data_IF_724121249636
#
_entry.id   IF_724121249636
#
_cell.length_a   1.000
_cell.length_b   1.000
_cell.length_c   1.000
_cell.angle_alpha   90.00
_cell.angle_beta   90.00
_cell.angle_gamma   90.00
#
_symmetry.space_group_name_H-M   'P 1'
#
loop_
_entity.id
_entity.type
_entity.pdbx_description
1 polymer ?
#
# COMPACT_ATOMS: atom_id res chain seq x y z
N UNK A 1 -10.63 24.82 -13.53
CA UNK A 1 -11.47 23.16 -13.82
C UNK A 1 -10.30 22.37 -14.41
N UNK A 2 -9.16 21.89 -13.70
CA UNK A 2 -7.85 21.48 -14.53
C UNK A 2 -8.07 20.24 -14.52
N UNK A 3 -8.15 19.55 -16.30
CA UNK A 3 -8.30 18.10 -16.45
C UNK A 3 -7.37 17.33 -15.92
N UNK A 4 -7.48 16.55 -14.31
CA UNK A 4 -6.77 15.67 -14.03
C UNK A 4 -6.59 14.21 -15.06
N UNK A 5 -6.84 13.75 -16.29
CA UNK A 5 -6.50 12.62 -16.70
C UNK A 5 -4.86 12.30 -17.18
N UNK A 6 -4.13 11.67 -16.69
CA UNK A 6 -2.82 10.93 -17.22
C UNK A 6 -2.49 10.09 -16.82
N UNK A 7 -3.04 9.23 -15.76
CA UNK A 7 -2.45 8.08 -15.28
C UNK A 7 -3.17 7.93 -13.79
N UNK A 8 -3.85 6.90 -13.31
CA UNK A 8 -3.98 6.49 -11.89
C UNK A 8 -2.91 6.41 -10.84
N UNK A 9 -2.10 6.62 -10.48
CA UNK A 9 -1.00 6.67 -9.58
C UNK A 9 -2.00 5.58 -8.05
N UNK A 10 -1.20 4.50 -8.01
CA UNK A 10 -1.75 3.39 -6.71
C UNK A 10 -0.38 2.80 -5.93
N UNK A 11 -0.58 3.04 -4.96
CA UNK A 11 0.48 2.90 -4.07
C UNK A 11 0.11 0.99 -3.84
N UNK A 12 0.96 0.12 -4.11
CA UNK A 12 0.79 -1.43 -3.49
C UNK A 12 1.37 -1.91 -1.96
N UNK A 13 0.95 -2.55 -1.36
CA UNK A 13 1.59 -3.15 0.10
C UNK A 13 1.48 -4.49 0.29
N UNK A 14 2.79 -5.10 -0.28
CA UNK A 14 2.76 -6.10 0.24
C UNK A 14 4.05 -6.55 1.53
N UNK A 15 3.14 -7.26 2.81
CA UNK A 15 3.45 -7.66 3.88
C UNK A 15 3.41 -9.12 4.25
N UNK A 16 2.79 -9.85 2.81
CA UNK A 16 2.67 -10.99 3.59
C UNK A 16 3.99 -12.17 3.94
N UNK A 17 4.46 -11.97 3.59
CA UNK A 17 6.10 -12.60 4.46
C UNK A 17 6.13 -11.86 5.68
N UNK A 18 6.48 -12.67 6.35
CA UNK A 18 7.18 -12.25 7.97
C UNK A 18 8.43 -11.77 8.21
N UNK A 19 9.34 -11.57 7.11
CA UNK A 19 10.78 -11.00 7.12
C UNK A 19 10.56 -10.11 6.02
N UNK A 20 10.08 -9.89 4.98
CA UNK A 20 9.98 -9.31 3.57
C UNK A 20 8.53 -7.95 3.64
N UNK A 21 8.62 -6.94 3.29
CA UNK A 21 8.30 -5.87 3.37
C UNK A 21 8.52 -5.65 2.14
N UNK A 22 7.58 -5.31 0.85
CA UNK A 22 7.32 -4.76 -0.42
C UNK A 22 6.51 -3.25 -0.42
N UNK A 23 7.04 -2.19 -1.05
CA UNK A 23 6.02 -0.94 -1.14
C UNK A 23 6.28 -0.64 -2.51
N UNK A 24 5.15 -0.15 -3.72
CA UNK A 24 5.41 -0.35 -4.65
C UNK A 24 4.73 0.74 -5.39
N UNK A 25 4.95 2.29 -5.84
CA UNK A 25 4.16 2.81 -6.49
C UNK A 25 3.79 2.36 -7.88
N UNK A 26 3.03 2.52 -8.72
CA UNK A 26 2.06 2.12 -9.80
C UNK A 26 1.51 3.27 -9.94
N UNK A 27 1.95 3.40 -11.99
CA UNK A 27 1.38 4.30 -12.61
C UNK A 27 0.74 3.76 -13.94
N UNK A 28 -0.83 3.07 -13.51
CA UNK A 28 -1.71 2.32 -14.24
C UNK A 28 -0.58 0.89 -13.98
N UNK A 29 -0.38 0.24 -15.35
CA UNK A 29 -0.01 -0.92 -15.19
C UNK A 29 1.33 -0.65 -15.02
N UNK A 30 2.42 -0.16 -15.04
CA UNK A 30 3.34 0.31 -14.78
C UNK A 30 4.25 0.26 -13.50
N UNK A 31 5.05 -0.08 -13.26
CA UNK A 31 5.97 -0.24 -11.87
C UNK A 31 6.44 1.42 -12.52
N UNK A 32 6.25 2.46 -11.17
CA UNK A 32 6.96 3.63 -11.16
C UNK A 32 8.05 3.65 -10.70
N UNK A 33 8.06 2.78 -9.31
CA UNK A 33 9.40 3.05 -8.04
C UNK A 33 8.80 1.96 -7.42
N UNK A 34 9.77 1.16 -6.28
CA UNK A 34 9.70 0.11 -5.44
C UNK A 34 10.65 -0.15 -4.28
N UNK A 35 10.24 -0.01 -3.15
CA UNK A 35 11.20 -0.52 -2.03
C UNK A 35 11.07 -1.63 -1.73
N UNK A 36 11.85 -2.22 -0.95
CA UNK A 36 11.58 -3.73 0.07
C UNK A 36 12.46 -3.26 0.49
N UNK A 37 12.48 -3.70 1.69
CA UNK A 37 13.33 -4.20 2.85
C UNK A 37 13.15 -5.50 3.78
N UNK A 38 14.33 -6.37 3.56
CA UNK A 38 13.73 -7.47 5.05
C UNK A 38 15.10 -7.04 6.05
N UNK A 39 14.03 -7.84 6.82
CA UNK A 39 14.38 -7.47 8.64
C UNK A 39 14.13 -8.45 9.31
N UNK A 40 14.57 -8.66 10.65
CA UNK A 40 13.73 -9.28 11.62
C UNK A 40 12.57 -8.77 12.41
N UNK A 41 12.04 -7.24 12.28
CA UNK A 41 11.33 -6.91 12.51
C UNK A 41 9.58 -6.77 12.00
N UNK A 42 9.84 -7.31 10.50
CA UNK A 42 9.03 -7.43 10.00
C UNK A 42 8.34 -6.21 9.63
N UNK A 43 6.69 -6.44 9.55
CA UNK A 43 5.78 -5.39 8.99
C UNK A 43 6.02 -4.07 9.48
N UNK A 44 7.25 -3.92 10.57
CA UNK A 44 7.52 -2.29 11.14
C UNK A 44 8.13 -1.28 10.28
N UNK A 45 8.81 -2.26 9.23
CA UNK A 45 9.44 -1.45 8.37
C UNK A 45 8.53 -0.51 7.32
N UNK A 46 7.38 -1.25 7.19
CA UNK A 46 6.06 -0.38 6.23
C UNK A 46 5.71 0.91 6.29
N UNK A 47 5.68 1.74 7.67
CA UNK A 47 5.86 3.06 7.25
C UNK A 47 6.67 3.79 6.64
N UNK A 48 8.15 3.29 7.72
CA UNK A 48 9.12 3.89 7.21
C UNK A 48 9.30 3.67 5.28
N UNK A 49 9.11 2.89 4.93
CA UNK A 49 9.31 2.83 3.56
C UNK A 49 8.09 3.48 2.40
N UNK A 50 6.94 3.79 3.14
CA UNK A 50 5.86 4.43 2.55
C UNK A 50 6.26 5.70 2.78
N UNK A 51 6.75 6.29 3.71
CA UNK A 51 7.24 7.75 3.92
C UNK A 51 8.37 7.83 2.81
N UNK A 52 9.70 6.93 2.77
CA UNK A 52 10.40 7.26 1.84
C UNK A 52 9.80 7.77 0.60
N UNK A 53 8.87 6.33 0.34
CA UNK A 53 8.42 6.46 -1.49
C UNK A 53 7.76 7.81 -1.33
N UNK A 54 6.75 8.09 -0.69
CA UNK A 54 6.24 9.08 -0.96
C UNK A 54 6.39 10.44 -0.47
N UNK A 55 6.74 10.96 0.16
CA UNK A 55 7.24 12.30 1.09
C UNK A 55 7.85 12.97 -0.17
N UNK A 56 8.65 12.73 -1.04
CA UNK A 56 9.33 13.66 -2.14
C UNK A 56 8.07 14.19 -3.29
N UNK A 57 6.82 13.85 -3.20
CA UNK A 57 5.90 13.68 -3.74
C UNK A 57 4.43 14.27 -3.09
N UNK A 58 4.33 13.96 -2.10
CA UNK A 58 3.11 14.40 -1.60
C UNK A 58 2.73 12.71 -1.27
N UNK A 59 1.41 13.25 -0.47
CA UNK A 59 0.48 11.37 -0.36
C UNK A 59 -1.17 11.56 -1.08
N UNK A 60 -1.24 12.93 -1.36
CA UNK A 60 -2.66 13.49 -2.34
C UNK A 60 -2.13 13.01 -3.20
N UNK A 61 -1.03 12.75 -4.23
CA UNK A 61 -1.15 12.41 -5.55
C UNK A 61 -1.62 11.32 -5.87
N UNK A 62 -2.00 9.99 -4.87
CA UNK A 62 -2.42 8.76 -5.12
C UNK A 62 -3.78 8.47 -5.21
N UNK A 63 -4.06 7.82 -6.16
CA UNK A 63 -5.63 7.86 -6.85
C UNK A 63 -6.26 6.27 -6.10
N UNK A 64 -5.50 5.73 -5.71
CA UNK A 64 -6.07 4.53 -4.71
C UNK A 64 -4.74 3.33 -3.90
N UNK A 65 -5.43 2.52 -3.15
CA UNK A 65 -4.09 2.15 -2.38
C UNK A 65 -4.44 -0.02 -3.03
N UNK A 66 -3.56 -0.72 -3.40
CA UNK A 66 -3.61 -2.28 -3.32
C UNK A 66 -2.87 -2.38 -2.03
N UNK A 67 -3.75 -3.61 -1.35
CA UNK A 67 -2.83 -4.58 -0.29
C UNK A 67 -2.63 -6.32 -0.61
N UNK A 68 -2.29 -6.76 -0.40
CA UNK A 68 -2.12 -8.34 -0.66
C UNK A 68 -3.10 -8.56 0.98
N UNK A 69 -4.27 -9.75 0.11
CA UNK A 69 -4.92 -10.32 0.85
C UNK A 69 -4.60 -11.63 1.07
N UNK A 70 -3.19 -12.24 1.01
CA UNK A 70 -3.21 -13.27 1.61
C UNK A 70 -3.55 -14.77 0.43
N UNK A 71 -3.10 -16.00 0.53
CA UNK A 71 -2.16 -16.48 1.65
C UNK A 71 -1.11 -15.48 2.48
N UNK A 72 -0.53 -15.79 3.46
CA UNK A 72 0.28 -14.85 4.33
C UNK A 72 0.18 -14.91 5.55
N UNK A 73 1.54 -14.08 6.29
CA UNK A 73 1.14 -13.81 7.65
C UNK A 73 0.29 -13.19 8.16
N UNK A 74 0.21 -13.66 9.30
CA UNK A 74 -1.24 -12.96 10.04
C UNK A 74 -0.88 -11.48 10.46
N UNK A 75 0.08 -11.45 10.91
CA UNK A 75 0.63 -9.85 11.99
C UNK A 75 0.55 -9.18 10.47
N UNK A 76 1.95 -9.92 9.70
CA UNK A 76 2.16 -8.95 8.37
C UNK A 76 0.80 -8.16 7.31
N UNK A 77 -0.32 -9.09 7.33
CA UNK A 77 -1.35 -8.39 6.22
C UNK A 77 -1.88 -8.07 7.28
N UNK A 78 -2.31 -8.20 8.47
CA UNK A 78 -2.87 -7.19 9.22
C UNK A 78 -2.44 -5.45 9.41
N UNK A 79 -1.26 -5.55 9.59
CA UNK A 79 -0.18 -4.48 9.82
C UNK A 79 -0.47 -3.66 8.38
N UNK A 80 -0.59 -4.15 7.37
CA UNK A 80 -0.34 -4.07 5.66
C UNK A 80 -2.07 -3.93 5.71
N UNK A 81 -3.13 -4.32 5.71
CA UNK A 81 -4.70 -3.68 5.56
C UNK A 81 -5.19 -2.70 6.49
N UNK A 82 -4.62 -1.96 7.91
CA UNK A 82 -4.31 -1.68 8.28
C UNK A 82 -4.09 -0.27 8.19
N UNK A 83 -2.99 -0.03 7.70
CA UNK A 83 -2.07 1.01 7.16
C UNK A 83 -2.87 1.43 6.16
N UNK A 84 -3.48 0.22 4.44
CA UNK A 84 -3.86 0.39 3.32
C UNK A 84 -5.48 1.38 3.83
N UNK A 85 -6.08 0.70 4.92
CA UNK A 85 -7.64 1.72 5.05
C UNK A 85 -7.05 2.57 5.73
N UNK A 86 -6.49 3.09 6.99
CA UNK A 86 -5.72 4.04 7.25
C UNK A 86 -5.84 5.26 6.11
N UNK A 87 -4.62 4.90 5.54
CA UNK A 87 -4.72 5.89 4.09
C UNK A 87 -5.70 5.88 3.34
N UNK A 88 -6.64 4.92 2.86
CA UNK A 88 -7.54 5.33 2.24
C UNK A 88 -9.20 6.11 2.75
N UNK A 89 -8.82 5.75 4.21
CA UNK A 89 -10.04 6.96 5.08
C UNK A 89 -9.63 8.01 5.05
N UNK A 90 -8.14 8.40 4.97
CA UNK A 90 -7.45 9.99 5.39
C UNK A 90 -7.37 10.58 3.66
N UNK A 91 -7.50 9.40 2.99
CA UNK A 91 -7.06 10.86 1.57
C UNK A 91 -8.40 10.44 0.52
N UNK A 92 -9.53 9.63 1.25
CA UNK A 92 -10.73 9.18 0.54
C UNK A 92 -10.82 8.56 -0.53
N UNK A 93 -9.87 7.65 -0.84
CA UNK A 93 -9.32 6.72 -2.37
C UNK A 93 -9.56 5.46 -1.74
N UNK A 94 -9.76 4.82 -2.59
CA UNK A 94 -10.31 3.35 -2.82
C UNK A 94 -8.95 2.23 -2.20
N UNK A 95 -9.27 1.61 -1.29
CA UNK A 95 -8.20 0.23 -1.02
C UNK A 95 -8.43 -1.26 -1.64
N UNK A 96 -8.55 -1.85 -2.52
CA UNK A 96 -8.43 -2.82 -3.45
C UNK A 96 -10.05 -2.79 -4.34
N UNK A 97 -10.34 -1.52 -4.87
CA UNK A 97 -11.15 -0.75 -5.48
C UNK A 97 -12.25 -0.90 -4.94
N UNK A 98 -12.64 -0.21 -3.23
CA UNK A 98 -13.16 -0.69 -2.49
C UNK A 98 -13.19 0.70 -1.28
N UNK A 99 -14.50 1.71 -1.75
CA UNK A 99 -14.05 2.82 -0.32
C UNK A 99 -14.85 2.39 0.75
N UNK A 100 -14.45 2.87 2.02
CA UNK A 100 -14.60 2.27 3.16
C UNK A 100 -15.32 0.79 3.67
N UNK A 101 -14.75 0.13 2.72
CA UNK A 101 -14.46 -1.81 3.08
C UNK A 101 -13.83 -2.31 3.79
N UNK A 102 -13.78 -3.40 4.71
CA UNK A 102 -12.49 -4.20 5.23
C UNK A 102 -11.84 -5.17 3.95
N UNK A 103 -10.53 -5.19 4.48
CA UNK A 103 -10.02 -5.91 3.35
C UNK A 103 -10.23 -7.38 3.77
N UNK A 104 -10.69 -8.85 3.31
CA UNK A 104 -10.98 -10.05 3.33
C UNK A 104 -9.63 -10.88 3.42
N UNK A 105 -9.07 -10.96 4.70
CA UNK A 105 -7.24 -11.34 4.82
C UNK A 105 -8.03 -13.24 4.73
N UNK A 106 -6.57 -13.54 4.22
CA UNK A 106 -6.76 -15.06 4.49
C UNK A 106 -4.97 -15.75 4.90
N UNK A 107 -5.19 -16.56 5.49
CA UNK A 107 -3.33 -16.56 6.49
C UNK A 107 -3.00 -17.66 6.13
N UNK A 108 -1.93 -17.79 6.51
CA UNK A 108 -0.91 -19.63 6.31
C UNK A 108 -1.40 -19.88 7.43
#
# INVERSE_FOLDING_TARGET
>A
MILRRSRKLCLHINTKDPKVVTVTLKEGSKISESLSEENEYGSQALLPLIVKLLKPRGFDILDGIEVEEGPGSFTGLRVGASVAQAFGYALNIPVNGKVGKPVNLRYT
#
